data_IF_841224549049
#
_entry.id   IF_841224549049
#
_cell.length_a   1.000
_cell.length_b   1.000
_cell.length_c   1.000
_cell.angle_alpha   90.00
_cell.angle_beta   90.00
_cell.angle_gamma   90.00
#
_symmetry.space_group_name_H-M   'P 1'
#
loop_
_entity.id
_entity.type
_entity.pdbx_description
1 polymer ?
#
# COMPACT_ATOMS: atom_id res chain seq x y z
N UNK A 1 -12.09 -8.47 -18.79
CA UNK A 1 -11.94 -9.09 -17.70
C UNK A 1 -11.31 -8.08 -16.54
N UNK A 2 -12.64 -8.03 -15.32
CA UNK A 2 -12.17 -7.33 -14.53
C UNK A 2 -10.81 -7.57 -13.78
N UNK A 3 -9.92 -6.09 -14.24
CA UNK A 3 -8.53 -5.89 -13.92
C UNK A 3 -8.37 -6.57 -12.39
N UNK A 4 -7.75 -7.73 -11.73
CA UNK A 4 -7.72 -7.89 -10.25
C UNK A 4 -6.78 -6.87 -9.76
N UNK A 5 -7.42 -5.64 -8.92
CA UNK A 5 -6.87 -4.46 -8.26
C UNK A 5 -6.52 -5.32 -6.39
N UNK A 6 -5.24 -4.93 -6.03
CA UNK A 6 -4.86 -5.28 -4.70
C UNK A 6 -4.14 -4.14 -3.98
N UNK A 7 -4.80 -3.97 -3.01
CA UNK A 7 -4.69 -2.74 -1.73
C UNK A 7 -3.34 -3.50 -0.66
N UNK A 8 -2.10 -2.88 -0.63
CA UNK A 8 -0.90 -3.57 -0.10
C UNK A 8 -0.95 -2.03 1.48
N UNK A 9 -0.99 -2.36 2.62
CA UNK A 9 -0.71 -1.62 3.27
C UNK A 9 0.68 -1.59 3.73
N UNK A 10 1.46 -0.73 3.86
CA UNK A 10 2.44 -0.73 4.59
C UNK A 10 2.39 0.57 5.08
N UNK A 11 3.23 -0.08 6.59
CA UNK A 11 4.04 0.55 7.31
C UNK A 11 5.18 0.86 7.82
N UNK A 12 5.89 1.98 6.99
CA UNK A 12 7.48 2.25 7.46
C UNK A 12 7.50 3.32 8.15
N UNK A 13 8.92 2.84 9.22
CA UNK A 13 9.14 4.05 10.10
C UNK A 13 10.86 3.63 10.16
N UNK A 14 11.66 5.19 10.07
CA UNK A 14 13.11 5.07 10.41
C UNK A 14 13.20 4.41 11.30
N UNK A 15 12.61 4.80 12.73
CA UNK A 15 13.05 3.88 13.61
C UNK A 15 13.12 2.38 14.26
N UNK A 16 12.30 1.51 12.92
CA UNK A 16 11.94 0.56 13.05
C UNK A 16 12.45 -0.26 11.75
N UNK A 17 13.15 0.18 11.00
CA UNK A 17 13.28 0.02 10.29
C UNK A 17 12.46 -0.81 8.49
N UNK A 18 12.63 -0.89 7.55
CA UNK A 18 12.24 -1.00 6.34
C UNK A 18 11.85 -2.24 6.08
N UNK A 19 11.84 -3.84 6.92
CA UNK A 19 11.79 -5.22 6.74
C UNK A 19 10.54 -5.42 6.04
N UNK A 20 9.38 -4.56 6.63
CA UNK A 20 8.03 -4.49 6.05
C UNK A 20 7.73 -4.38 4.50
N UNK A 21 7.90 -2.92 4.53
CA UNK A 21 8.27 -2.75 2.96
C UNK A 21 8.89 -3.34 2.53
N UNK A 22 10.18 -4.00 2.33
CA UNK A 22 10.59 -4.39 1.45
C UNK A 22 10.18 -5.86 0.87
N UNK A 23 9.55 -6.61 2.05
CA UNK A 23 8.65 -7.86 2.02
C UNK A 23 7.59 -7.60 1.07
N UNK A 24 6.52 -6.81 1.13
CA UNK A 24 5.56 -6.11 0.73
C UNK A 24 5.56 -5.80 -0.89
N UNK A 25 6.82 -5.15 -1.24
CA UNK A 25 7.25 -4.57 -2.27
C UNK A 25 8.16 -5.76 -3.13
N UNK A 26 8.34 -6.92 -2.61
CA UNK A 26 8.99 -8.27 -3.16
C UNK A 26 7.44 -9.30 -3.78
N UNK A 27 6.24 -8.68 -2.77
CA UNK A 27 5.80 -9.56 -3.11
C UNK A 27 4.20 -8.69 -4.12
N UNK A 28 4.32 -7.47 -4.37
CA UNK A 28 3.87 -6.50 -5.21
C UNK A 28 4.45 -6.95 -6.32
N UNK A 29 5.73 -7.20 -6.84
CA UNK A 29 6.61 -7.18 -7.81
C UNK A 29 6.21 -8.91 -8.49
N UNK A 30 5.56 -9.64 -7.37
CA UNK A 30 5.72 -10.94 -7.91
C UNK A 30 3.91 -11.17 -8.63
N UNK A 31 2.85 -9.95 -8.01
CA UNK A 31 1.91 -10.25 -8.11
C UNK A 31 1.81 -9.29 -9.88
N UNK A 32 2.33 -8.24 -9.63
CA UNK A 32 2.71 -7.16 -10.53
C UNK A 32 2.90 -7.96 -12.42
N UNK A 33 3.90 -9.53 -12.35
CA UNK A 33 3.81 -10.17 -12.83
C UNK A 33 2.51 -11.11 -13.31
N UNK A 34 1.81 -11.53 -12.21
CA UNK A 34 0.58 -12.04 -12.53
C UNK A 34 -0.33 -10.97 -13.17
N UNK A 35 -0.11 -9.94 -13.78
CA UNK A 35 -0.82 -9.06 -14.23
C UNK A 35 -2.17 -8.60 -12.99
N UNK A 36 -1.99 -8.58 -12.06
CA UNK A 36 -2.49 -7.67 -10.90
C UNK A 36 -2.02 -6.06 -10.73
N UNK A 37 -2.72 -5.48 -10.82
CA UNK A 37 -2.81 -4.21 -10.12
C UNK A 37 -2.72 -4.06 -8.76
N UNK A 38 -1.52 -3.16 -8.55
CA UNK A 38 -1.30 -2.70 -7.13
C UNK A 38 -1.50 -1.29 -6.47
N UNK A 39 -1.87 -1.42 -5.18
CA UNK A 39 -2.15 -0.60 -4.99
C UNK A 39 -1.48 -0.04 -3.36
N UNK A 40 -0.32 0.86 -3.41
CA UNK A 40 -0.03 1.06 -2.22
C UNK A 40 -0.59 1.78 -1.15
N UNK A 41 -0.54 1.45 -0.01
CA UNK A 41 -1.71 2.25 1.21
C UNK A 41 -0.08 2.52 2.36
N UNK A 42 0.00 3.56 2.32
CA UNK A 42 1.12 3.74 2.92
C UNK A 42 1.50 5.50 3.63
N UNK A 43 2.35 5.52 4.73
CA UNK A 43 2.07 6.39 5.95
C UNK A 43 3.41 7.46 4.92
N UNK A 44 3.07 8.89 5.75
CA UNK A 44 4.37 9.57 4.31
C UNK A 44 5.81 9.61 5.09
N UNK A 45 6.46 8.82 4.89
CA UNK A 45 7.60 8.38 4.17
C UNK A 45 8.71 8.83 3.33
N UNK A 46 9.70 9.66 3.09
CA UNK A 46 10.18 10.12 1.83
C UNK A 46 10.31 8.69 1.01
N UNK A 47 11.35 8.14 1.62
CA UNK A 47 12.04 7.16 1.47
C UNK A 47 11.11 6.20 0.99
N UNK A 48 10.23 5.55 1.41
CA UNK A 48 8.95 4.52 0.74
C UNK A 48 8.56 5.25 -0.62
N UNK A 49 8.54 6.36 -0.71
CA UNK A 49 7.66 7.35 -1.87
C UNK A 49 8.31 7.32 -3.02
N UNK A 50 10.13 8.19 -2.30
CA UNK A 50 10.58 7.70 -3.55
C UNK A 50 11.47 6.11 -4.60
N UNK A 51 10.91 5.22 -3.96
CA UNK A 51 10.85 3.80 -3.93
C UNK A 51 9.95 3.28 -5.26
N UNK A 52 8.65 3.52 -4.50
CA UNK A 52 7.20 3.40 -5.71
C UNK A 52 7.15 4.16 -6.22
N UNK A 53 7.67 5.66 -6.37
CA UNK A 53 8.13 6.10 -7.60
C UNK A 53 9.01 6.13 -8.97
N UNK A 54 10.23 5.58 -8.07
CA UNK A 54 11.10 5.05 -8.94
C UNK A 54 10.91 3.76 -10.15
N UNK A 55 9.32 2.95 -8.99
CA UNK A 55 9.26 1.15 -9.72
C UNK A 55 7.62 1.55 -10.17
N UNK A 56 7.34 2.87 -10.25
CA UNK A 56 5.99 3.06 -10.85
C UNK A 56 5.03 2.24 -10.24
N UNK A 57 4.92 2.14 -8.82
CA UNK A 57 3.28 1.63 -8.32
C UNK A 57 2.93 3.13 -7.90
N UNK A 58 1.31 2.29 -8.02
CA UNK A 58 0.15 3.45 -7.44
C UNK A 58 0.51 3.72 -5.71
N UNK A 59 0.19 4.85 -5.50
CA UNK A 59 0.27 4.51 -3.52
C UNK A 59 -1.15 5.97 -3.23
N UNK A 60 -1.45 5.89 -2.17
CA UNK A 60 -1.70 6.71 -1.06
C UNK A 60 -1.31 7.05 -0.33
N UNK A 61 -1.07 8.50 -0.09
CA UNK A 61 -0.35 8.54 1.75
C UNK A 61 -1.56 9.16 2.72
N UNK A 62 -1.05 8.27 3.63
CA UNK A 62 -2.33 8.65 4.75
C UNK A 62 -1.64 9.71 5.81
N UNK A 63 -2.35 10.71 6.49
CA UNK A 63 -2.08 11.05 7.52
C UNK A 63 -1.79 9.74 8.72
N UNK A 64 -1.58 10.25 9.94
CA UNK A 64 -1.22 9.64 10.88
C UNK A 64 -2.99 9.10 11.84
N UNK A 65 -3.85 8.26 11.60
CA UNK A 65 -5.04 8.31 12.28
C UNK A 65 -4.49 7.99 13.97
N UNK A 66 -5.05 8.81 14.83
CA UNK A 66 -5.02 8.98 16.17
C UNK A 66 -5.81 7.62 17.15
N UNK A 67 -6.42 6.85 15.99
CA UNK A 67 -7.06 5.70 16.64
C UNK A 67 -6.87 4.51 15.51
N UNK A 68 -7.06 3.06 15.99
CA UNK A 68 -6.68 1.44 14.49
C UNK A 68 -7.94 1.64 14.21
N UNK A 69 -9.42 1.99 15.16
CA UNK A 69 -10.43 1.88 14.46
C UNK A 69 -10.50 2.85 13.23
N UNK A 70 -10.67 4.04 13.23
CA UNK A 70 -10.54 5.16 12.45
C UNK A 70 -9.99 5.04 11.43
N UNK A 71 -8.65 4.19 11.38
CA UNK A 71 -7.76 4.07 10.26
C UNK A 71 -8.40 2.81 9.17
N UNK A 72 -9.03 1.88 10.09
CA UNK A 72 -9.79 0.59 9.54
C UNK A 72 -10.99 1.09 8.77
N UNK A 73 -12.01 1.89 9.32
CA UNK A 73 -13.03 2.64 8.73
C UNK A 73 -12.76 3.13 7.69
N UNK A 74 -11.38 3.89 7.74
CA UNK A 74 -10.95 5.04 6.63
C UNK A 74 -10.46 3.67 5.29
N UNK A 75 -10.17 2.74 5.73
CA UNK A 75 -9.35 2.04 4.34
C UNK A 75 -10.49 0.86 4.11
N UNK A 76 -11.33 0.25 4.97
CA UNK A 76 -12.55 -0.23 4.34
C UNK A 76 -13.42 0.37 2.96
N UNK A 77 -13.85 2.00 3.92
CA UNK A 77 -14.75 2.88 2.65
C UNK A 77 -13.46 3.10 1.37
N UNK A 78 -12.20 3.16 1.29
CA UNK A 78 -11.69 3.32 0.37
C UNK A 78 -11.40 1.85 -0.70
N UNK A 79 -11.15 1.17 0.41
CA UNK A 79 -11.64 -0.48 -1.07
C UNK A 79 -12.59 -0.42 -1.34
N UNK A 80 -14.10 -0.40 -0.86
CA UNK A 80 -15.36 -0.32 -1.58
C UNK A 80 -15.28 0.62 -2.65
N UNK A 81 -15.16 2.11 -2.45
CA UNK A 81 -14.96 2.76 -3.40
C UNK A 81 -14.36 2.47 -4.27
N UNK A 82 -12.83 1.85 -4.22
CA UNK A 82 -11.97 1.57 -5.65
C UNK A 82 -12.41 0.49 -6.16
N UNK A 83 -13.21 -0.81 -5.45
CA UNK A 83 -13.63 -2.27 -5.47
C UNK A 83 -12.07 -2.77 -5.46
N UNK A 84 -11.54 -2.91 -4.88
CA UNK A 84 -10.54 -3.38 -4.00
C UNK A 84 -10.36 -4.53 -3.61
N UNK A 85 -9.33 -5.69 -3.76
CA UNK A 85 -8.94 -6.74 -3.16
C UNK A 85 -7.94 -6.18 -1.44
N UNK A 86 -7.92 -6.81 -0.49
CA UNK A 86 -7.42 -5.95 0.55
C UNK A 86 -6.02 -7.44 1.24
N UNK A 87 -4.84 -6.82 0.78
CA UNK A 87 -3.52 -7.91 1.33
C UNK A 87 -2.80 -7.14 2.40
#
# INVERSE_FOLDING_TARGET
MKQNKIAIRCIGSTKKGFGNFNRSLTLAEELRKKKYTILFLIDKNPQIINELLKRKFQYIVFSKFNSLHRESVFIIDLLNKKNLNFL
#
